data_IF_990830651884
#
_entry.id   IF_990830651884
#
_cell.length_a   1.000
_cell.length_b   1.000
_cell.length_c   1.000
_cell.angle_alpha   90.00
_cell.angle_beta   90.00
_cell.angle_gamma   90.00
#
_symmetry.space_group_name_H-M   'P 1'
#
loop_
_entity.id
_entity.type
_entity.pdbx_description
1 polymer ?
#
# COMPACT_ATOMS: atom_id res chain seq x y z
N UNK A 1 -9.61 -33.54 7.43
CA UNK A 1 -8.96 -32.82 6.86
C UNK A 1 -9.96 -31.58 6.68
N UNK A 2 -11.43 -31.76 6.09
CA UNK A 2 -12.42 -30.99 5.24
C UNK A 2 -12.13 -28.68 6.25
N UNK A 3 -11.88 -29.11 7.56
CA UNK A 3 -11.80 -28.15 8.00
C UNK A 3 -10.82 -27.17 7.92
N UNK A 4 -9.73 -27.15 7.42
CA UNK A 4 -8.82 -26.32 7.50
C UNK A 4 -8.71 -25.47 6.49
N UNK A 5 -8.93 -26.11 4.39
CA UNK A 5 -9.45 -24.97 3.80
C UNK A 5 -10.50 -23.72 4.09
N UNK A 6 -11.68 -24.28 4.71
CA UNK A 6 -12.58 -23.75 5.13
C UNK A 6 -12.52 -22.38 6.39
N UNK A 7 -11.40 -22.55 6.86
CA UNK A 7 -11.13 -21.93 7.94
C UNK A 7 -10.07 -20.71 7.22
N UNK A 8 -9.48 -21.40 6.03
CA UNK A 8 -8.59 -20.24 5.63
C UNK A 8 -9.19 -19.30 4.06
N UNK A 9 -10.37 -20.16 3.81
CA UNK A 9 -11.29 -19.30 3.32
C UNK A 9 -12.46 -18.02 3.67
N UNK A 10 -12.66 -18.69 5.12
CA UNK A 10 -12.95 -17.69 5.69
C UNK A 10 -11.95 -16.54 5.99
N UNK A 11 -11.01 -16.82 6.51
CA UNK A 11 -10.00 -15.63 6.84
C UNK A 11 -9.24 -15.13 5.56
N UNK A 12 -9.77 -15.64 4.47
CA UNK A 12 -9.65 -14.80 3.21
C UNK A 12 -11.10 -14.13 2.67
N UNK A 13 -12.10 -14.52 2.98
CA UNK A 13 -12.94 -13.57 3.18
C UNK A 13 -12.70 -12.18 3.70
N UNK A 14 -12.61 -12.85 4.84
CA UNK A 14 -12.26 -10.90 6.35
C UNK A 14 -11.00 -10.59 5.54
N UNK A 15 -10.34 -10.73 5.05
CA UNK A 15 -8.94 -10.10 4.25
C UNK A 15 -9.48 -9.53 2.94
N UNK A 16 -10.52 -10.15 2.40
CA UNK A 16 -11.48 -9.59 0.93
C UNK A 16 -12.22 -8.24 1.32
N UNK A 17 -12.86 -8.63 2.41
CA UNK A 17 -13.98 -7.94 3.19
C UNK A 17 -13.20 -6.52 3.52
N UNK A 18 -11.72 -7.02 4.44
CA UNK A 18 -10.96 -5.69 4.95
C UNK A 18 -10.65 -4.70 3.60
N UNK A 19 -10.22 -5.24 2.54
CA UNK A 19 -9.71 -4.48 1.39
C UNK A 19 -10.76 -3.57 0.81
N UNK A 20 -10.65 -2.23 1.27
CA UNK A 20 -11.28 -1.34 0.58
C UNK A 20 -10.89 -0.91 -1.12
N UNK A 21 -10.04 -1.74 -1.68
CA UNK A 21 -9.92 -1.54 -3.47
C UNK A 21 -10.47 -2.73 -3.79
N UNK A 22 -11.49 -3.97 -3.45
CA UNK A 22 -12.07 -4.93 -3.97
C UNK A 22 -13.46 -4.78 -3.84
N UNK A 23 -13.86 -4.65 -4.30
CA UNK A 23 -15.77 -4.40 -4.86
C UNK A 23 -15.91 -5.80 -3.61
N UNK A 24 -17.61 -5.05 -3.17
CA UNK A 24 -18.34 -6.65 -2.87
C UNK A 24 -18.23 -7.41 -3.99
N UNK A 25 -18.75 -7.17 -5.07
CA UNK A 25 -18.95 -8.20 -6.40
C UNK A 25 -17.62 -9.23 -6.81
N UNK A 26 -16.85 -8.49 -6.59
CA UNK A 26 -15.47 -8.64 -7.08
C UNK A 26 -14.92 -9.91 -5.67
N UNK A 27 -15.43 -9.42 -4.09
CA UNK A 27 -15.17 -10.49 -3.56
C UNK A 27 -15.94 -11.42 -3.00
N UNK A 28 -17.07 -11.87 -3.77
CA UNK A 28 -18.12 -12.93 -4.02
C UNK A 28 -17.34 -13.54 -4.95
N UNK A 29 -16.83 -12.81 -6.03
CA UNK A 29 -16.84 -14.35 -7.37
C UNK A 29 -15.21 -14.62 -6.58
N UNK A 30 -14.31 -14.35 -6.21
CA UNK A 30 -13.43 -14.64 -5.56
C UNK A 30 -13.33 -16.17 -5.20
N UNK A 31 -14.09 -15.92 -3.78
CA UNK A 31 -14.43 -16.67 -2.94
C UNK A 31 -15.14 -17.85 -3.88
N UNK A 32 -16.26 -17.59 -4.49
CA UNK A 32 -17.18 -18.74 -5.56
C UNK A 32 -16.06 -19.11 -6.08
N UNK A 33 -14.98 -18.34 -6.85
CA UNK A 33 -14.05 -19.41 -7.78
C UNK A 33 -13.09 -20.25 -7.09
N UNK A 34 -12.58 -19.85 -5.85
CA UNK A 34 -11.73 -20.82 -5.32
C UNK A 34 -13.02 -22.31 -4.71
N UNK A 35 -14.18 -21.66 -3.92
CA UNK A 35 -15.12 -23.13 -3.70
C UNK A 35 -15.34 -24.05 -5.36
N UNK A 36 -15.56 -23.71 -6.43
CA UNK A 36 -15.90 -23.90 -7.59
C UNK A 36 -14.48 -25.08 -8.13
N UNK A 37 -13.49 -24.19 -7.91
CA UNK A 37 -11.88 -24.82 -8.31
C UNK A 37 -11.88 -26.13 -7.29
N UNK A 38 -12.02 -26.16 -5.67
CA UNK A 38 -12.22 -27.02 -5.11
C UNK A 38 -12.80 -28.38 -5.47
N UNK A 39 -13.93 -28.04 -5.97
CA UNK A 39 -14.76 -29.38 -6.40
C UNK A 39 -14.93 -29.37 -7.69
N UNK A 40 -14.16 -29.17 -8.51
CA UNK A 40 -13.38 -29.73 -9.51
C UNK A 40 -12.11 -30.02 -9.61
N UNK A 41 -11.35 -30.07 -8.49
CA UNK A 41 -10.16 -30.63 -8.52
C UNK A 41 -10.22 -31.87 -7.31
N UNK A 42 -11.23 -32.19 -6.57
CA UNK A 42 -11.69 -33.10 -6.22
C UNK A 42 -11.11 -33.15 -4.20
N UNK A 43 -10.81 -31.37 -4.49
CA UNK A 43 -10.34 -31.38 -2.41
C UNK A 43 -8.72 -30.71 -2.83
N UNK A 44 -8.16 -31.21 -3.83
CA UNK A 44 -6.73 -31.00 -3.75
C UNK A 44 -6.39 -29.04 -3.84
N UNK A 45 -6.92 -28.69 -3.99
CA UNK A 45 -6.80 -26.80 -3.65
C UNK A 45 -5.88 -26.60 -2.05
N UNK A 46 -5.99 -27.48 -0.87
CA UNK A 46 -5.42 -27.18 0.31
C UNK A 46 -3.69 -27.88 0.23
N UNK A 47 -3.90 -28.90 -0.77
CA UNK A 47 -2.49 -29.73 -0.97
C UNK A 47 -1.64 -28.72 -1.35
N UNK A 48 -2.34 -28.03 -2.85
CA UNK A 48 -1.33 -27.15 -3.68
C UNK A 48 -0.97 -26.60 -2.83
N UNK A 49 -1.71 -25.58 -2.07
CA UNK A 49 -1.15 -24.52 -0.70
C UNK A 49 -0.40 -24.91 0.18
N UNK A 50 -0.14 -26.37 0.28
CA UNK A 50 1.19 -26.54 1.45
C UNK A 50 2.03 -26.51 0.70
N UNK A 51 1.91 -27.06 -0.45
CA UNK A 51 3.48 -27.57 -1.15
C UNK A 51 3.56 -26.02 -1.51
N UNK A 52 3.40 -25.03 -2.35
CA UNK A 52 3.22 -24.02 -2.72
C UNK A 52 4.26 -22.97 -1.32
N UNK A 53 3.47 -23.38 -0.34
CA UNK A 53 4.12 -22.31 0.92
C UNK A 53 5.72 -22.73 1.30
N UNK A 54 6.02 -24.35 0.83
CA UNK A 54 7.14 -24.82 1.39
C UNK A 54 7.78 -24.57 0.38
N UNK A 55 7.93 -24.04 -1.08
CA UNK A 55 9.30 -23.30 -2.03
C UNK A 55 9.09 -21.27 -1.82
N UNK A 56 10.48 -21.44 -2.56
CA UNK A 56 10.91 -20.22 -2.75
C UNK A 56 9.86 -19.52 -3.64
N UNK A 57 9.27 -20.42 -4.66
CA UNK A 57 8.24 -19.19 -5.53
C UNK A 57 6.88 -19.87 -5.56
N UNK A 58 6.21 -19.83 -4.23
CA UNK A 58 5.03 -20.19 -4.05
C UNK A 58 4.03 -19.88 -5.17
N UNK A 59 4.20 -18.74 -5.73
CA UNK A 59 2.83 -18.57 -7.18
C UNK A 59 3.40 -19.27 -7.88
N UNK A 60 4.14 -19.52 -8.66
CA UNK A 60 4.87 -20.57 -9.64
C UNK A 60 4.42 -21.58 -9.32
N UNK A 61 4.52 -22.18 -7.97
CA UNK A 61 4.17 -23.88 -7.84
C UNK A 61 2.75 -23.52 -8.15
N UNK A 62 2.00 -22.64 -7.02
CA UNK A 62 0.90 -23.01 -7.37
C UNK A 62 0.05 -22.74 -8.57
N UNK A 63 0.87 -22.27 -10.06
CA UNK A 63 0.22 -21.93 -11.45
C UNK A 63 0.56 -23.54 -11.72
N UNK A 64 1.75 -24.00 -11.66
CA UNK A 64 2.30 -25.42 -12.17
C UNK A 64 1.28 -26.29 -11.86
N UNK A 65 0.77 -26.89 -10.19
CA UNK A 65 0.05 -27.54 -9.96
C UNK A 65 -1.47 -27.68 -10.58
N UNK A 66 -1.64 -25.94 -11.04
CA UNK A 66 -3.05 -25.81 -11.43
C UNK A 66 -2.96 -26.71 -13.01
N UNK A 67 -2.12 -26.49 -13.82
CA UNK A 67 -2.06 -26.73 -15.07
C UNK A 67 -1.80 -27.83 -15.13
N UNK A 68 -0.43 -28.60 -14.32
CA UNK A 68 -0.30 -30.14 -14.58
C UNK A 68 -1.62 -30.84 -14.00
N UNK A 69 -2.56 -30.28 -13.10
CA UNK A 69 -3.78 -31.17 -12.96
C UNK A 69 -4.94 -31.24 -14.21
N UNK A 70 -4.75 -30.07 -14.92
CA UNK A 70 -5.78 -29.76 -15.58
C UNK A 70 -5.15 -30.03 -17.20
N UNK A 71 -4.13 -30.13 -17.27
CA UNK A 71 -3.24 -30.85 -18.53
C UNK A 71 -3.45 -32.50 -17.87
N UNK A 72 -3.21 -33.35 -17.17
CA UNK A 72 -3.81 -34.27 -16.92
C UNK A 72 -5.38 -35.20 -17.16
N UNK A 73 -6.48 -33.98 -16.72
CA UNK A 73 -7.68 -34.53 -16.99
C UNK A 73 -8.58 -32.83 -17.93
N UNK A 74 -8.20 -33.73 -19.31
CA UNK A 74 -8.38 -32.79 -20.54
C UNK A 74 -9.97 -33.07 -20.37
N UNK A 75 -10.82 -33.73 -19.78
CA UNK A 75 -12.24 -33.65 -19.36
C UNK A 75 -12.59 -32.62 -18.97
N UNK A 76 -11.61 -32.02 -17.63
CA UNK A 76 -12.29 -30.86 -16.69
C UNK A 76 -11.65 -29.48 -17.05
N UNK A 77 -12.79 -28.63 -17.91
CA UNK A 77 -12.20 -28.23 -18.78
C UNK A 77 -11.79 -26.77 -17.62
N UNK A 78 -10.55 -26.14 -17.53
CA UNK A 78 -10.08 -25.41 -16.83
C UNK A 78 -10.61 -24.02 -17.24
N UNK A 79 -10.98 -23.32 -16.21
CA UNK A 79 -11.50 -21.85 -16.58
C UNK A 79 -10.88 -21.05 -15.70
N UNK A 80 -10.53 -20.12 -16.14
CA UNK A 80 -8.81 -18.48 -16.06
C UNK A 80 -10.06 -18.13 -14.84
N UNK A 81 -11.05 -17.99 -14.60
CA UNK A 81 -11.60 -17.42 -13.35
C UNK A 81 -11.13 -18.45 -12.07
N UNK A 82 -10.82 -19.78 -12.53
CA UNK A 82 -10.33 -20.57 -11.37
C UNK A 82 -9.00 -20.38 -10.78
N UNK A 83 -8.11 -19.67 -12.05
CA UNK A 83 -6.84 -19.37 -11.91
C UNK A 83 -6.77 -18.48 -11.24
N UNK A 84 -7.22 -17.39 -11.31
CA UNK A 84 -7.49 -16.25 -10.71
C UNK A 84 -7.67 -16.20 -9.27
N UNK A 85 -8.98 -16.69 -8.92
CA UNK A 85 -9.17 -17.09 -7.82
C UNK A 85 -7.72 -17.44 -6.13
N UNK A 86 -7.54 -18.96 -7.19
CA UNK A 86 -6.44 -19.66 -6.87
C UNK A 86 -5.30 -18.25 -6.49
N UNK A 87 -4.77 -17.74 -7.27
CA UNK A 87 -3.79 -17.02 -7.46
C UNK A 87 -4.11 -15.85 -6.34
N UNK A 88 -4.95 -15.05 -6.33
CA UNK A 88 -5.12 -14.28 -5.25
C UNK A 88 -5.51 -14.78 -3.90
N UNK A 89 -5.72 -16.20 -3.17
CA UNK A 89 -5.52 -16.83 -2.48
C UNK A 89 -4.11 -17.59 -1.87
N UNK A 90 -3.39 -17.87 -3.10
CA UNK A 90 -2.25 -17.92 -3.08
C UNK A 90 -1.30 -16.76 -2.51
N UNK A 91 -1.77 -15.29 -3.20
CA UNK A 91 -1.03 -14.19 -2.81
C UNK A 91 -1.42 -13.87 -1.17
N UNK A 92 -2.43 -14.55 -0.67
CA UNK A 92 -2.85 -14.15 0.79
C UNK A 92 -2.29 -14.75 1.51
N UNK A 93 -2.09 -16.51 1.32
CA UNK A 93 -1.08 -17.15 1.97
C UNK A 93 -0.13 -17.24 2.17
N UNK A 94 0.54 -16.39 0.72
CA UNK A 94 2.14 -16.65 0.76
C UNK A 94 2.35 -15.09 1.33
N UNK A 95 1.42 -14.69 1.28
CA UNK A 95 1.80 -12.98 1.88
C UNK A 95 2.26 -12.81 3.56
N UNK A 96 1.25 -14.32 3.87
CA UNK A 96 1.07 -14.40 5.72
C UNK A 96 2.23 -15.17 6.30
N UNK A 97 2.99 -15.80 4.45
CA UNK A 97 3.63 -17.40 5.30
C UNK A 97 5.53 -16.14 5.28
N UNK A 98 5.94 -15.52 4.24
CA UNK A 98 6.79 -14.86 4.00
C UNK A 98 7.18 -13.80 4.77
N UNK A 99 5.72 -13.51 6.00
CA UNK A 99 6.22 -12.62 7.23
C UNK A 99 6.33 -13.23 8.25
N UNK A 100 6.78 -14.57 8.21
CA UNK A 100 7.38 -15.80 9.50
C UNK A 100 5.92 -15.57 10.00
N UNK A 101 4.98 -15.79 9.76
CA UNK A 101 3.78 -15.52 10.56
C UNK A 101 3.41 -17.05 10.67
N UNK A 102 3.58 -17.93 11.87
CA UNK A 102 3.31 -19.47 11.90
C UNK A 102 1.38 -19.23 11.72
N UNK A 103 1.30 -19.88 10.61
CA UNK A 103 -0.14 -20.09 10.30
C UNK A 103 -0.97 -21.11 11.65
N UNK A 104 -0.43 -21.45 12.50
CA UNK A 104 -1.16 -21.93 13.79
C UNK A 104 -1.97 -21.01 14.58
N UNK A 105 -1.53 -19.94 14.81
CA UNK A 105 -1.69 -19.01 15.28
C UNK A 105 -1.78 -17.26 15.21
N UNK A 106 -2.83 -17.10 13.65
CA UNK A 106 -3.25 -16.14 13.48
C UNK A 106 -4.00 -15.59 14.21
N UNK A 107 -3.49 -14.63 15.28
CA UNK A 107 -4.35 -14.05 16.35
C UNK A 107 -4.66 -12.42 15.91
N UNK A 108 -5.23 -11.95 16.10
CA UNK A 108 -6.04 -10.48 15.65
C UNK A 108 -4.16 -9.73 16.31
N UNK A 109 -4.01 -9.92 16.99
CA UNK A 109 -2.67 -9.37 17.67
C UNK A 109 -1.70 -9.15 16.51
N UNK A 110 -1.76 -10.41 15.58
CA UNK A 110 -0.46 -10.36 14.30
C UNK A 110 -0.75 -9.92 13.43
N UNK A 111 -2.08 -9.33 13.17
CA UNK A 111 -2.90 -8.84 12.17
C UNK A 111 -2.30 -7.57 12.03
N UNK A 112 -1.91 -6.59 13.21
CA UNK A 112 -1.02 -5.23 13.09
C UNK A 112 -0.03 -5.36 12.72
N UNK A 113 1.26 -6.66 12.85
CA UNK A 113 2.10 -6.67 12.79
C UNK A 113 2.69 -6.93 11.25
N UNK A 114 1.48 -7.56 10.64
CA UNK A 114 1.63 -8.33 9.30
C UNK A 114 1.22 -6.73 8.47
N UNK A 115 0.33 -6.04 8.76
CA UNK A 115 -0.30 -4.81 8.04
C UNK A 115 1.18 -3.82 8.01
N UNK A 116 1.53 -3.49 9.24
CA UNK A 116 2.67 -2.80 9.67
C UNK A 116 3.98 -3.51 8.79
N UNK A 117 3.80 -4.53 8.06
CA UNK A 117 5.19 -5.26 7.47
C UNK A 117 5.10 -4.99 5.81
N UNK A 118 3.69 -5.13 5.89
CA UNK A 118 3.31 -5.32 4.03
C UNK A 118 3.54 -3.27 3.74
N UNK A 119 3.34 -2.21 4.70
CA UNK A 119 2.87 -1.27 4.60
C UNK A 119 4.59 -0.99 4.94
N UNK A 120 5.72 -0.97 5.29
CA UNK A 120 6.76 -0.75 5.31
C UNK A 120 7.80 -1.48 3.70
N UNK A 121 7.48 -2.87 3.57
CA UNK A 121 8.13 -3.35 2.62
C UNK A 121 7.39 -2.41 1.03
N UNK A 122 5.81 -1.99 1.26
CA UNK A 122 5.53 -1.43 -0.19
C UNK A 122 5.95 0.17 0.16
N UNK A 123 6.00 0.92 1.01
CA UNK A 123 5.62 2.55 1.03
C UNK A 123 7.18 2.98 0.30
N UNK A 124 6.56 4.25 -0.51
CA UNK A 124 7.69 4.98 -0.96
C UNK A 124 7.89 6.54 -0.33
N UNK A 125 8.32 6.85 0.26
CA UNK A 125 8.39 8.33 0.51
C UNK A 125 9.98 9.10 -0.68
N UNK A 126 9.48 10.42 -0.44
CA UNK A 126 10.42 11.15 -0.64
C UNK A 126 11.72 11.18 -0.19
N UNK A 127 12.73 11.95 -0.35
CA UNK A 127 14.25 11.89 0.27
C UNK A 127 14.25 13.05 0.73
N UNK A 128 14.71 12.88 2.38
CA UNK A 128 14.96 13.71 3.57
C UNK A 128 15.38 14.81 2.55
N UNK A 129 16.18 15.26 1.56
CA UNK A 129 17.05 16.07 0.81
C UNK A 129 16.07 16.40 -0.19
N UNK A 130 14.97 16.22 -0.95
CA UNK A 130 13.86 17.05 -1.61
C UNK A 130 13.06 17.77 -0.40
N UNK A 131 12.75 16.97 0.57
CA UNK A 131 11.88 17.55 1.45
C UNK A 131 12.30 18.86 2.42
N UNK A 132 13.91 18.88 2.17
CA UNK A 132 14.33 19.80 2.88
C UNK A 132 14.69 21.31 1.86
N UNK A 133 14.82 20.88 0.60
CA UNK A 133 14.34 21.42 -0.80
C UNK A 133 13.39 22.54 -0.59
N UNK A 134 12.30 21.51 -0.78
CA UNK A 134 10.77 22.02 -0.42
C UNK A 134 10.43 23.21 0.62
N UNK A 135 11.00 22.61 1.50
CA UNK A 135 11.51 23.80 2.96
C UNK A 135 11.31 25.11 2.57
N UNK A 136 12.60 25.05 1.96
CA UNK A 136 13.26 26.01 1.79
C UNK A 136 13.50 26.73 0.44
N UNK A 137 12.12 26.30 -0.55
CA UNK A 137 11.79 26.79 -1.91
C UNK A 137 12.27 26.15 -3.02
N UNK A 138 13.49 25.72 -2.51
CA UNK A 138 14.10 25.38 -4.33
C UNK A 138 13.78 24.24 -4.89
N UNK A 139 12.32 24.00 -4.16
CA UNK A 139 11.95 23.04 -5.09
C UNK A 139 10.51 22.78 -4.96
N UNK A 140 9.60 22.19 -5.82
CA UNK A 140 8.37 22.37 -5.80
C UNK A 140 7.48 22.73 -6.60
N UNK A 141 6.00 22.93 -7.20
CA UNK A 141 5.46 23.86 -8.34
C UNK A 141 6.30 25.42 -8.14
N UNK A 142 5.98 26.24 -9.68
CA UNK A 142 6.53 27.21 -9.86
C UNK A 142 6.25 27.98 -9.00
N UNK A 143 5.33 28.07 -8.18
CA UNK A 143 4.64 29.10 -7.34
C UNK A 143 5.28 29.05 -5.80
N UNK A 144 5.83 27.96 -5.46
CA UNK A 144 6.15 27.50 -4.42
C UNK A 144 7.68 28.29 -4.19
N UNK A 145 8.33 27.87 -5.49
CA UNK A 145 9.77 28.47 -6.14
C UNK A 145 9.70 30.37 -6.10
N UNK A 146 8.58 30.56 -6.23
CA UNK A 146 8.17 32.11 -6.42
C UNK A 146 7.99 32.76 -5.02
N UNK A 147 7.54 32.25 -3.99
CA UNK A 147 6.90 33.02 -2.73
C UNK A 147 8.00 32.06 -1.47
N UNK A 148 9.25 31.49 -2.10
CA UNK A 148 9.93 31.43 -0.87
C UNK A 148 9.36 30.02 -0.33
N UNK A 149 10.19 29.27 0.97
CA UNK A 149 10.20 27.89 1.68
C UNK A 149 8.90 28.14 2.41
N UNK A 150 7.98 27.00 2.20
CA UNK A 150 7.41 26.39 3.29
C UNK A 150 7.89 25.70 4.48
N UNK A 151 7.40 25.75 5.75
CA UNK A 151 8.15 25.30 6.96
C UNK A 151 7.26 24.10 6.61
N UNK A 152 6.18 23.26 6.11
CA UNK A 152 5.56 22.12 6.04
C UNK A 152 6.11 21.53 4.78
N UNK A 153 6.86 21.76 4.14
CA UNK A 153 7.17 21.03 2.66
C UNK A 153 5.70 20.97 2.08
N UNK A 154 5.52 21.93 1.85
CA UNK A 154 4.14 21.64 0.80
C UNK A 154 4.27 22.19 -0.90
N UNK A 155 4.52 20.95 -1.77
CA UNK A 155 4.56 21.26 -3.10
C UNK A 155 3.98 22.19 -3.60
N UNK A 156 3.04 22.47 -3.31
CA UNK A 156 2.04 23.91 -3.82
C UNK A 156 2.10 25.15 -2.94
N UNK A 157 2.43 24.93 -2.41
CA UNK A 157 2.67 26.42 -1.20
C UNK A 157 1.20 26.89 -0.57
N UNK A 158 0.65 25.66 -0.23
CA UNK A 158 -0.60 25.93 0.37
C UNK A 158 -1.57 26.43 -0.35
N UNK A 159 -1.57 26.31 -1.79
CA UNK A 159 -2.90 26.59 -2.82
C UNK A 159 -3.68 25.80 -3.39
N UNK A 160 -3.59 24.08 -2.37
CA UNK A 160 -4.26 23.57 -2.52
C UNK A 160 -4.51 22.36 -1.70
N UNK A 161 -6.13 22.25 -1.41
CA UNK A 161 -6.55 21.17 -0.13
C UNK A 161 -7.43 19.95 -0.68
N UNK A 162 -7.90 18.89 0.16
CA UNK A 162 -8.26 18.13 -0.42
C UNK A 162 -9.95 18.56 0.18
N UNK A 163 -11.22 18.23 -1.03
CA UNK A 163 -12.66 18.57 -1.16
C UNK A 163 -13.33 17.98 -0.03
N UNK A 164 -14.33 18.60 0.72
CA UNK A 164 -14.89 17.23 1.70
C UNK A 164 -16.19 16.90 1.03
N UNK A 165 -16.80 17.57 -0.07
CA UNK A 165 -17.82 17.05 -0.31
C UNK A 165 -17.59 16.56 -1.93
N UNK A 166 -18.98 16.32 -2.24
CA UNK A 166 -18.42 15.51 -4.01
C UNK A 166 -18.44 16.49 -5.31
N UNK A 167 -17.98 17.70 -4.65
CA UNK A 167 -18.20 18.41 -5.58
C UNK A 167 -16.65 18.69 -6.63
N UNK A 168 -16.59 18.09 -8.04
CA UNK A 168 -15.29 17.83 -8.38
C UNK A 168 -15.03 19.87 -8.76
N UNK A 169 -13.57 19.88 -8.34
CA UNK A 169 -12.83 21.52 -9.01
C UNK A 169 -13.33 22.75 -8.60
N UNK A 170 -12.80 23.64 -7.96
CA UNK A 170 -13.08 24.31 -7.99
C UNK A 170 -12.19 25.24 -7.15
N UNK A 171 -12.99 26.33 -6.61
CA UNK A 171 -11.53 27.01 -5.41
C UNK A 171 -12.87 27.40 -4.55
N UNK A 172 -11.72 27.45 -3.03
CA UNK A 172 -12.90 27.77 -1.71
C UNK A 172 -12.73 29.49 -1.95
N UNK A 173 -13.55 30.06 -0.90
CA UNK A 173 -13.32 31.60 -0.57
C UNK A 173 -12.62 32.11 -0.89
N UNK A 174 -11.39 31.90 -0.13
CA UNK A 174 -9.87 31.78 0.21
C UNK A 174 -9.14 31.72 -1.37
N UNK A 175 -9.76 31.14 -2.47
CA UNK A 175 -9.12 31.22 -3.46
C UNK A 175 -7.75 29.74 -3.42
N UNK A 176 -7.75 28.97 -2.65
CA UNK A 176 -7.51 27.56 -2.39
C UNK A 176 -8.16 26.30 -3.01
N UNK A 177 -7.55 25.87 -4.20
CA UNK A 177 -8.06 24.85 -5.06
C UNK A 177 -8.15 23.81 -4.25
N UNK A 178 -9.77 23.13 -4.56
CA UNK A 178 -10.34 22.14 -4.26
C UNK A 178 -10.33 20.51 -4.71
N UNK A 179 -9.23 19.70 -4.25
CA UNK A 179 -8.79 18.94 -4.72
C UNK A 179 -9.37 17.33 -4.82
N UNK A 180 -9.21 16.02 -5.43
CA UNK A 180 -9.57 15.21 -5.27
C UNK A 180 -8.56 14.01 -4.75
N UNK A 181 -7.40 14.58 -4.58
CA UNK A 181 -6.13 14.12 -4.51
C UNK A 181 -5.05 13.50 -5.42
N UNK A 182 -5.42 14.42 -7.06
CA UNK A 182 -4.96 14.17 -7.54
C UNK A 182 -3.49 15.42 -7.90
N UNK A 183 -3.73 16.65 -6.92
CA UNK A 183 -2.10 17.22 -7.23
C UNK A 183 -1.63 16.48 -5.69
N UNK A 184 -2.38 15.78 -4.52
CA UNK A 184 -1.07 15.09 -3.54
C UNK A 184 -0.52 13.81 -4.49
N UNK A 185 -1.06 13.22 -5.01
CA UNK A 185 -0.47 12.49 -6.16
C UNK A 185 0.51 13.05 -7.03
N UNK A 186 0.59 13.95 -7.33
CA UNK A 186 1.55 14.62 -8.42
C UNK A 186 2.65 15.00 -7.70
N UNK A 187 2.67 15.79 -6.40
CA UNK A 187 3.65 16.66 -5.59
C UNK A 187 4.21 14.95 -5.11
N UNK A 188 3.75 13.92 -4.72
CA UNK A 188 4.80 13.00 -3.75
C UNK A 188 5.45 12.51 -4.78
N UNK A 189 4.29 12.08 -6.06
CA UNK A 189 5.54 11.35 -6.95
C UNK A 189 6.38 12.28 -7.77
N UNK A 190 6.42 12.89 -7.98
CA UNK A 190 7.14 14.15 -8.57
C UNK A 190 8.51 14.24 -7.46
N UNK A 191 8.11 14.65 -5.78
CA UNK A 191 9.29 14.68 -5.27
C UNK A 191 10.05 13.10 -4.98
N UNK A 192 9.46 12.15 -5.35
CA UNK A 192 10.39 10.45 -5.13
C UNK A 192 10.63 10.53 -6.57
N UNK A 193 10.72 10.78 -7.37
CA UNK A 193 11.50 11.13 -8.95
C UNK A 193 12.41 11.54 -9.21
N UNK A 194 12.23 13.24 -8.05
CA UNK A 194 13.57 13.87 -8.12
C UNK A 194 14.41 13.30 -7.30
N UNK A 195 14.76 12.61 -6.12
CA UNK A 195 15.07 12.14 -5.14
C UNK A 195 15.98 10.85 -6.27
N UNK A 196 15.40 10.13 -7.36
CA UNK A 196 15.75 9.16 -7.15
C UNK A 196 16.35 9.39 -8.64
N UNK A 197 16.53 10.93 -9.30
CA UNK A 197 17.43 11.24 -10.10
C UNK A 197 18.78 12.11 -9.37
N UNK A 198 18.49 12.50 -8.43
CA UNK A 198 19.90 13.06 -7.67
C UNK A 198 20.48 11.77 -7.20
N UNK A 199 19.97 10.66 -7.05
CA UNK A 199 20.57 9.49 -6.48
C UNK A 199 21.53 8.93 -7.98
N UNK A 200 21.17 9.05 -9.11
CA UNK A 200 21.33 8.70 -10.69
C UNK A 200 20.71 7.91 -11.29
N UNK A 201 19.56 7.53 -10.74
CA UNK A 201 18.30 7.12 -11.40
C UNK A 201 17.60 8.09 -12.18
N UNK A 202 18.46 8.07 -13.62
CA UNK A 202 18.50 9.17 -14.43
C UNK A 202 16.40 8.46 -15.25
N UNK A 203 16.39 6.83 -15.52
CA UNK A 203 15.60 6.49 -16.15
C UNK A 203 14.35 6.42 -15.91
N UNK A 204 14.17 6.65 -14.32
CA UNK A 204 13.35 6.59 -13.17
C UNK A 204 12.13 7.69 -14.32
N UNK A 205 10.89 7.42 -14.68
CA UNK A 205 9.72 8.04 -14.87
C UNK A 205 8.11 7.73 -13.92
N UNK A 206 7.23 8.43 -13.87
CA UNK A 206 5.86 8.55 -13.49
C UNK A 206 5.34 7.17 -14.09
N UNK A 207 5.68 6.15 -14.99
CA UNK A 207 5.11 4.83 -15.06
C UNK A 207 5.90 3.60 -14.40
N UNK A 208 6.99 4.32 -13.20
CA UNK A 208 7.47 3.49 -11.83
C UNK A 208 5.93 3.59 -11.03
N UNK A 209 5.64 4.51 -10.81
CA UNK A 209 4.76 4.52 -9.88
C UNK A 209 3.18 3.86 -10.27
N UNK A 210 2.75 3.72 -11.48
CA UNK A 210 1.31 2.73 -11.77
C UNK A 210 1.28 2.16 -10.68
N UNK A 211 -0.14 2.39 -10.55
CA UNK A 211 -0.55 1.62 -9.28
C UNK A 211 -0.29 1.96 -7.60
N UNK A 212 0.33 3.08 -7.60
CA UNK A 212 0.62 3.37 -6.49
C UNK A 212 -0.34 4.56 -5.97
N UNK A 213 -0.46 5.11 -5.18
CA UNK A 213 -1.25 6.26 -4.87
C UNK A 213 -0.74 6.99 -4.00
N UNK A 214 -1.48 8.31 -3.64
CA UNK A 214 -0.95 8.93 -2.18
C UNK A 214 -1.67 8.75 -1.33
N UNK A 215 -0.95 8.64 -0.09
CA UNK A 215 -1.91 8.44 1.27
C UNK A 215 -1.05 9.76 2.22
N UNK A 216 -2.11 10.32 2.70
CA UNK A 216 -1.75 11.21 3.88
C UNK A 216 -1.51 10.39 5.32
N UNK A 217 -0.40 10.61 5.44
CA UNK A 217 0.12 10.32 7.13
C UNK A 217 -0.23 10.74 8.36
N UNK A 218 -1.29 11.93 8.03
CA UNK A 218 -1.85 12.38 8.99
C UNK A 218 -3.41 12.56 8.44
N UNK A 219 -4.41 11.98 7.86
CA UNK A 219 -5.24 11.82 7.56
C UNK A 219 -6.29 13.25 7.66
N UNK A 220 -6.61 13.26 8.85
CA UNK A 220 -7.47 15.01 8.91
C UNK A 220 -6.87 15.80 8.16
N UNK A 221 -5.35 16.48 8.29
CA UNK A 221 -4.42 17.14 7.81
C UNK A 221 -4.76 17.67 6.38
N UNK A 222 -5.59 16.46 5.90
CA UNK A 222 -5.55 16.25 4.03
C UNK A 222 -6.63 17.82 3.55
N UNK A 223 -7.30 18.12 4.81
CA UNK A 223 -8.75 19.25 4.32
C UNK A 223 -7.31 20.73 4.33
N UNK A 224 -6.23 20.89 5.12
CA UNK A 224 -5.39 22.26 5.25
C UNK A 224 -4.58 22.17 4.13
N UNK A 225 -4.34 23.35 3.78
CA UNK A 225 -3.75 23.56 2.63
C UNK A 225 -2.19 23.28 2.97
N UNK A 226 -1.69 23.51 4.11
CA UNK A 226 -0.51 23.44 4.70
C UNK A 226 0.20 21.99 4.62
N UNK A 227 -1.08 21.35 4.42
CA UNK A 227 -0.32 19.90 5.04
C UNK A 227 -0.80 18.70 3.47
N UNK A 228 -2.07 19.41 2.69
CA UNK A 228 -2.51 18.57 1.88
C UNK A 228 -1.25 17.98 0.56
N UNK A 229 -0.30 18.70 0.30
CA UNK A 229 0.80 18.64 -0.50
C UNK A 229 2.03 18.71 -0.08
N UNK A 230 1.67 18.29 1.20
CA UNK A 230 3.35 18.39 2.16
C UNK A 230 3.91 16.70 1.54
N UNK A 231 5.20 16.62 0.92
CA UNK A 231 5.98 15.47 0.79
C UNK A 231 6.55 15.11 1.83
N UNK A 232 6.47 15.50 3.12
CA UNK A 232 6.77 15.33 4.47
C UNK A 232 5.60 14.39 5.11
N UNK A 233 4.15 14.80 4.53
CA UNK A 233 2.57 14.20 5.36
C UNK A 233 2.24 12.89 4.29
N UNK A 234 3.02 12.68 3.14
CA UNK A 234 2.54 11.93 2.04
C UNK A 234 3.62 10.48 2.00
N UNK A 235 3.01 9.39 1.72
CA UNK A 235 3.49 8.26 1.28
C UNK A 235 2.78 7.81 -0.17
N UNK A 236 3.84 7.11 -0.95
CA UNK A 236 3.15 6.49 -2.08
C UNK A 236 3.23 5.11 -1.25
N UNK A 237 1.81 4.33 -1.89
CA UNK A 237 1.52 2.87 -1.48
C UNK A 237 0.52 2.05 -2.56
N UNK A 238 1.25 1.14 -2.76
CA UNK A 238 0.21 0.02 -3.75
C UNK A 238 -1.23 0.13 -3.08
N UNK A 239 -2.16 0.36 -4.66
CA UNK A 239 -3.43 0.60 -3.85
C UNK A 239 -4.07 -0.59 -3.13
N UNK A 240 -3.43 -1.94 -3.26
CA UNK A 240 -3.95 -2.66 -2.42
C UNK A 240 -3.56 -3.06 -0.87
N UNK A 241 -2.79 -1.94 -0.84
CA UNK A 241 -2.16 -1.49 0.55
C UNK A 241 -2.66 -0.25 1.35
N UNK A 242 -3.32 0.72 0.29
CA UNK A 242 -3.82 2.23 0.87
C UNK A 242 -4.29 2.31 1.61
N UNK A 243 -5.66 1.55 1.65
CA UNK A 243 -6.61 1.42 2.58
C UNK A 243 -5.86 0.69 4.03
N UNK A 244 -5.40 0.87 4.57
CA UNK A 244 -4.48 0.25 5.56
C UNK A 244 -4.01 1.42 6.61
N UNK A 245 -3.88 2.80 5.62
CA UNK A 245 -3.36 4.18 6.10
C UNK A 245 -4.68 4.51 6.69
N UNK A 246 -6.17 4.30 6.40
CA UNK A 246 -7.16 4.93 7.02
C UNK A 246 -8.23 3.74 7.85
N UNK A 247 -8.09 2.45 7.91
CA UNK A 247 -8.55 1.43 8.47
C UNK A 247 -7.57 0.83 9.68
N UNK A 248 -6.37 0.74 10.06
CA UNK A 248 -5.46 -0.41 10.67
C UNK A 248 -4.61 1.11 11.42
N UNK A 249 -5.39 1.15 12.83
CA UNK A 249 -4.45 2.14 13.87
C UNK A 249 -2.98 2.18 14.24
N UNK A 250 -2.50 0.81 14.13
CA UNK A 250 -1.02 0.44 13.72
C UNK A 250 -0.40 1.03 13.30
N UNK A 251 -0.77 1.07 11.83
CA UNK A 251 -0.18 1.54 10.53
C UNK A 251 -0.21 2.90 10.33
N UNK A 252 -1.17 3.34 10.79
CA UNK A 252 -1.25 5.06 11.33
C UNK A 252 -0.13 5.51 12.34
N UNK A 253 -0.14 4.49 13.63
CA UNK A 253 1.18 5.51 14.76
C UNK A 253 2.60 5.10 13.36
N UNK A 254 2.41 3.82 13.05
CA UNK A 254 4.07 3.08 12.47
C UNK A 254 4.41 4.69 11.57
N UNK A 255 3.77 4.94 10.72
CA UNK A 255 3.57 5.66 9.29
C UNK A 255 3.85 7.25 9.90
N UNK A 256 3.37 7.73 10.84
CA UNK A 256 3.61 8.94 11.90
C UNK A 256 4.37 9.03 12.50
N UNK A 257 5.12 8.13 12.85
CA UNK A 257 6.60 7.81 13.77
C UNK A 257 7.99 7.78 12.70
N UNK A 258 7.69 7.29 11.92
CA UNK A 258 8.40 7.00 10.47
C UNK A 258 8.74 8.36 9.72
N UNK A 259 7.34 9.43 9.87
CA UNK A 259 7.52 10.46 8.89
C UNK A 259 8.22 11.58 9.90
N UNK A 260 8.17 11.39 11.41
CA UNK A 260 8.64 11.91 12.13
C UNK A 260 10.36 11.63 12.80
N UNK A 261 10.47 10.56 11.93
CA UNK A 261 12.11 10.06 12.28
C UNK A 261 12.85 10.10 11.12
N UNK A 262 12.06 10.21 9.46
CA UNK A 262 12.50 10.91 8.16
C UNK A 262 12.88 12.02 8.55
N UNK A 263 11.82 13.00 8.75
CA UNK A 263 11.72 14.37 8.10
C UNK A 263 11.38 15.17 9.38
N UNK A 264 11.46 14.62 10.68
CA UNK A 264 10.65 15.53 12.24
C UNK A 264 9.64 15.78 11.74
N UNK A 265 8.54 15.80 10.61
CA UNK A 265 7.46 16.12 10.02
C UNK A 265 6.40 15.82 11.31
N UNK A 266 5.71 17.18 11.92
CA UNK A 266 4.34 16.29 12.52
C UNK A 266 3.79 17.95 12.19
N UNK A 267 2.23 17.76 12.40
CA UNK A 267 1.69 18.93 11.95
C UNK A 267 1.25 19.93 13.30
N UNK A 268 1.23 21.00 13.38
CA UNK A 268 1.29 22.32 14.27
C UNK A 268 -0.06 21.48 15.61
N UNK A 269 0.27 21.59 16.32
CA UNK A 269 -0.29 21.22 17.52
C UNK A 269 -0.86 19.70 17.72
N UNK A 270 -0.05 18.87 16.81
CA UNK A 270 -0.10 17.12 17.32
C UNK A 270 1.64 17.50 18.39
N UNK A 271 1.53 15.91 19.17
CA UNK A 271 2.67 15.49 19.92
C UNK A 271 3.85 15.05 19.20
N UNK A 272 4.58 14.72 19.44
CA UNK A 272 5.62 14.42 18.68
C UNK A 272 5.13 13.06 19.03
N UNK A 273 5.42 11.63 17.35
CA UNK A 273 4.82 10.23 17.54
C UNK A 273 5.82 9.54 18.39
N UNK A 274 4.77 8.69 19.50
CA UNK A 274 5.62 7.92 20.29
C UNK A 274 6.06 6.54 19.25
N UNK A 275 7.73 6.12 19.57
CA UNK A 275 7.62 5.09 18.48
C UNK A 275 7.11 3.63 19.30
N UNK A 276 6.47 3.10 18.26
CA UNK A 276 5.52 1.70 18.45
C UNK A 276 6.43 1.19 18.95
N UNK A 277 6.34 -0.39 19.41
CA UNK A 277 7.01 -1.03 20.67
C UNK A 277 7.55 -2.04 19.51
N UNK A 278 6.61 -2.21 18.21
CA UNK A 278 7.45 -3.48 17.33
C UNK A 278 8.41 -2.57 15.82
N UNK A 279 8.83 -0.78 16.20
CA UNK A 279 8.71 -0.30 15.18
C UNK A 279 10.35 -1.05 15.21
N UNK A 280 11.41 -1.61 15.26
CA UNK A 280 12.67 -1.61 15.22
C UNK A 280 12.44 -3.38 15.02
N UNK A 281 11.17 -4.14 14.58
CA UNK A 281 11.28 -5.40 13.95
C UNK A 281 10.65 -4.96 12.81
N UNK A 282 10.30 -3.90 12.53
CA UNK A 282 9.51 -3.18 10.73
C UNK A 282 10.96 -3.17 10.32
N UNK A 283 11.14 -3.89 9.05
CA UNK A 283 12.46 -3.95 7.60
C UNK A 283 11.45 -2.79 7.03
N UNK A 284 12.11 -1.75 6.69
CA UNK A 284 11.84 -0.72 5.57
C UNK A 284 12.40 -0.81 4.27
N UNK A 285 11.66 -1.66 3.43
CA UNK A 285 12.58 -1.62 1.96
C UNK A 285 12.24 -0.49 1.65
N UNK A 286 13.40 0.51 1.54
CA UNK A 286 13.53 2.01 1.05
C UNK A 286 14.34 1.63 -0.32
N UNK A 287 13.71 2.33 -1.44
CA UNK A 287 14.17 2.53 -2.22
C UNK A 287 15.41 3.47 -2.76
N UNK A 288 15.46 3.90 -1.14
CA UNK A 288 16.77 4.43 -1.23
C UNK A 288 18.21 3.19 -1.60
N UNK A 289 18.65 3.42 -2.63
CA UNK A 289 19.40 2.76 -3.23
C UNK A 289 20.47 2.12 -2.06
N UNK A 290 20.65 0.88 -1.42
CA UNK A 290 22.09 0.47 -1.03
C UNK A 290 23.00 1.59 -1.60
N UNK A 291 24.00 1.98 -0.92
CA UNK A 291 24.88 2.53 -1.57
C UNK A 291 26.26 1.45 -1.91
N UNK A 292 26.15 0.91 -2.99
CA UNK A 292 26.93 0.15 -3.64
C UNK A 292 28.45 0.85 -3.57
#
# INVERSE_FOLDING_TARGET
MENNLEKILNDFEGYLASSATISSKSQKSYLSYVRSLEKANEGQTCEWLKKAIATEEPINSLSNSFEEYFSAHPEKKAQSQWKTGLMRLGDFVCGITNSSVNLKSINIKNFDLFACRLVAQSAVFCSREIFDKVKNGDEGSGDNQKQGGNEFGAWYHYTVKRIKESKKGGFDAEGVRLDDNTYANRAIKTAVLKGLKHYGIYTASKRLFRGYEACHIWPETCYDARYHTSVGNLVLLPREVAGLTDHCQAVKELLKYEAWERFRFKPVGEDIPAKPKYYNDIVWKNPEIENK
#
